data_IF_467300883385
#
_entry.id   IF_467300883385
#
_cell.length_a   1.000
_cell.length_b   1.000
_cell.length_c   1.000
_cell.angle_alpha   90.00
_cell.angle_beta   90.00
_cell.angle_gamma   90.00
#
_symmetry.space_group_name_H-M   'P 1'
#
loop_
_entity.id
_entity.type
_entity.pdbx_description
1 polymer ?
#
# COMPACT_ATOMS: atom_id res chain seq x y z
N UNK A 1 -11.78 6.66 2.31
CA UNK A 1 -12.74 7.06 2.98
C UNK A 1 -11.94 8.42 2.80
N UNK A 2 -10.95 8.56 3.80
CA UNK A 2 -9.97 9.93 3.32
C UNK A 2 -9.30 10.55 2.25
N UNK A 3 -8.58 9.35 1.50
CA UNK A 3 -7.49 8.88 0.18
C UNK A 3 -7.89 10.31 -0.86
N UNK A 4 -9.41 10.81 -1.37
CA UNK A 4 -9.98 11.83 -1.91
C UNK A 4 -9.72 13.28 -1.14
N UNK A 5 -9.82 13.03 0.52
CA UNK A 5 -10.27 14.60 0.98
C UNK A 5 -8.74 14.91 0.99
N UNK A 6 -7.66 14.29 1.50
CA UNK A 6 -6.17 14.49 1.30
C UNK A 6 -5.75 14.38 0.61
N UNK A 7 -5.59 16.01 -0.65
CA UNK A 7 -4.80 15.56 -1.44
C UNK A 7 -3.16 15.16 -1.24
N UNK A 8 -2.41 15.78 -0.55
CA UNK A 8 -0.94 15.19 0.19
C UNK A 8 -0.80 14.22 1.02
N UNK A 9 -1.90 13.34 0.84
CA UNK A 9 -1.14 11.49 1.73
C UNK A 9 -0.46 11.37 0.99
N UNK A 10 -0.27 11.28 -0.36
CA UNK A 10 0.71 10.00 -1.33
C UNK A 10 2.00 10.80 -0.77
N UNK A 11 2.38 12.33 -0.64
CA UNK A 11 3.19 12.46 -0.22
C UNK A 11 3.40 12.40 1.65
N UNK A 12 2.82 12.47 2.07
CA UNK A 12 2.78 12.39 3.58
C UNK A 12 3.29 10.31 4.11
N UNK A 13 2.70 9.83 3.40
CA UNK A 13 3.02 8.10 3.64
C UNK A 13 4.20 7.69 2.60
N UNK A 14 4.97 8.80 1.56
CA UNK A 14 6.11 8.37 0.97
C UNK A 14 7.27 8.50 2.13
N UNK A 15 7.07 10.27 2.29
CA UNK A 15 8.09 10.47 3.62
C UNK A 15 8.39 9.95 4.69
N UNK A 16 6.73 9.25 5.49
CA UNK A 16 6.70 9.11 6.50
C UNK A 16 7.78 7.66 6.87
N UNK A 17 8.81 8.05 7.41
CA UNK A 17 9.88 6.98 8.08
C UNK A 17 8.89 5.37 8.16
N UNK A 18 9.13 4.61 7.37
CA UNK A 18 9.43 2.94 7.40
C UNK A 18 7.63 2.52 7.44
N UNK A 19 6.72 3.82 6.04
CA UNK A 19 4.99 3.75 6.08
C UNK A 19 5.14 2.40 4.50
N UNK A 20 5.96 3.00 3.62
CA UNK A 20 6.11 2.24 2.53
C UNK A 20 6.31 0.76 2.82
N UNK A 21 7.30 0.73 4.07
CA UNK A 21 8.15 -0.87 4.27
C UNK A 21 6.68 -1.58 4.89
N UNK A 22 5.81 -0.80 5.51
CA UNK A 22 4.97 -1.61 6.40
C UNK A 22 4.15 -1.71 5.82
N UNK A 23 3.47 -0.93 4.80
CA UNK A 23 2.65 -1.30 3.51
C UNK A 23 2.81 -2.52 2.58
N UNK A 24 4.11 -3.14 2.42
CA UNK A 24 4.83 -3.67 1.37
C UNK A 24 5.44 -5.27 2.40
N UNK A 25 5.54 -5.05 4.05
CA UNK A 25 5.34 -6.26 4.84
C UNK A 25 3.92 -6.69 4.88
N UNK A 26 2.98 -6.19 4.81
CA UNK A 26 1.42 -6.28 5.03
C UNK A 26 1.27 -7.70 3.74
N UNK A 27 1.53 -7.17 2.69
CA UNK A 27 1.35 -7.79 1.31
C UNK A 27 2.24 -8.71 1.11
N UNK A 28 3.62 -9.00 2.01
CA UNK A 28 4.37 -10.08 1.65
C UNK A 28 3.51 -11.03 3.03
N UNK A 29 3.20 -10.41 3.83
CA UNK A 29 2.44 -11.48 4.97
C UNK A 29 1.45 -12.44 4.43
N UNK A 30 0.50 -12.10 3.50
CA UNK A 30 -0.16 -12.55 2.72
C UNK A 30 0.37 -13.45 2.04
N UNK A 31 1.17 -13.95 1.45
CA UNK A 31 2.13 -14.59 0.66
C UNK A 31 1.65 -16.50 1.34
N UNK A 32 1.93 -16.27 2.04
CA UNK A 32 1.62 -17.95 2.84
C UNK A 32 -0.26 -18.00 2.88
N UNK A 33 -0.63 -17.31 2.85
CA UNK A 33 -2.45 -17.72 2.54
C UNK A 33 -2.68 -17.42 1.51
N UNK A 34 -1.68 -17.56 0.15
CA UNK A 34 -2.17 -17.99 -1.12
C UNK A 34 -2.03 -19.17 -1.52
N UNK A 35 -1.50 -19.42 -1.30
CA UNK A 35 -0.32 -21.05 -1.79
C UNK A 35 -0.21 -21.81 -0.33
N UNK A 36 -1.33 -22.84 0.19
CA UNK A 36 -2.34 -23.26 -0.18
C UNK A 36 -3.60 -22.10 -0.24
N UNK A 37 -4.71 -22.22 -0.62
CA UNK A 37 -5.23 -20.92 -0.93
C UNK A 37 -6.60 -21.07 0.80
N UNK A 38 -5.63 -20.42 1.53
CA UNK A 38 -6.33 -20.36 2.82
C UNK A 38 -6.93 -18.75 3.51
N UNK A 39 -6.95 -17.89 2.71
CA UNK A 39 -6.69 -16.57 2.67
C UNK A 39 -8.56 -16.16 2.83
N UNK A 40 -8.31 -15.60 3.93
CA UNK A 40 -9.64 -15.12 4.79
C UNK A 40 -10.35 -13.89 4.35
N UNK A 41 -11.59 -13.34 4.33
CA UNK A 41 -11.84 -12.13 4.04
C UNK A 41 -11.40 -10.83 4.85
N UNK A 42 -11.22 -11.22 6.31
CA UNK A 42 -10.24 -10.11 6.72
C UNK A 42 -9.53 -10.30 6.06
N UNK A 43 -7.87 -10.93 5.96
CA UNK A 43 -6.83 -10.77 5.28
C UNK A 43 -6.94 -10.32 4.30
N UNK A 44 -7.85 -10.65 2.94
CA UNK A 44 -8.22 -10.00 1.89
C UNK A 44 -8.51 -8.16 1.98
N UNK A 45 -9.23 -8.13 2.85
CA UNK A 45 -9.67 -6.80 3.29
C UNK A 45 -8.74 -5.83 3.86
N UNK A 46 -7.87 -6.40 4.57
CA UNK A 46 -6.35 -5.85 5.03
C UNK A 46 -5.45 -5.16 4.00
N UNK A 47 -5.18 -6.23 3.39
CA UNK A 47 -4.23 -6.37 2.19
C UNK A 47 -4.34 -5.19 1.01
N UNK A 48 -5.69 -5.44 0.85
CA UNK A 48 -6.65 -4.10 -0.26
C UNK A 48 -6.39 -3.39 0.72
N UNK A 49 -6.53 -2.64 1.60
CA UNK A 49 -6.27 -1.74 1.82
C UNK A 49 -4.96 -1.08 1.91
N UNK A 50 -3.74 -2.16 2.17
CA UNK A 50 -2.58 -1.36 1.70
C UNK A 50 -2.34 -1.33 0.69
N UNK A 51 -2.83 -2.30 -0.59
CA UNK A 51 -2.77 -2.09 -1.89
C UNK A 51 -3.38 -0.53 -2.28
N UNK A 52 -4.72 0.05 -1.94
CA UNK A 52 -5.32 0.81 -2.35
C UNK A 52 -4.51 2.16 -1.90
N UNK A 53 -3.85 1.86 -1.08
CA UNK A 53 -2.75 3.11 -0.58
C UNK A 53 -1.36 3.46 -1.06
N UNK A 54 -0.94 2.36 -1.57
CA UNK A 54 -0.12 2.07 -2.62
C UNK A 54 -0.33 2.25 -4.19
N UNK A 55 -1.62 2.39 -4.25
CA UNK A 55 -2.12 2.90 -5.53
C UNK A 55 -2.01 4.77 -5.54
N UNK A 56 -2.77 5.22 -4.44
CA UNK A 56 -2.81 6.47 -4.18
C UNK A 56 -1.28 6.76 -4.02
N UNK A 57 0.00 6.56 -4.10
CA UNK A 57 1.42 6.91 -4.01
C UNK A 57 1.36 6.60 -5.39
N UNK A 58 1.33 5.46 -6.41
CA UNK A 58 1.31 5.40 -7.43
C UNK A 58 0.59 6.35 -8.84
N UNK A 59 -0.71 7.31 -8.01
CA UNK A 59 -1.12 8.24 -8.95
C UNK A 59 -0.69 9.60 -8.46
N UNK A 60 0.08 9.49 -7.52
CA UNK A 60 0.40 11.08 -7.32
C UNK A 60 1.36 11.60 -7.76
N UNK A 61 1.66 12.52 -8.91
CA UNK A 61 2.72 12.81 -9.69
C UNK A 61 3.87 13.47 -9.01
N UNK A 62 3.84 13.81 -7.78
CA UNK A 62 5.28 13.86 -6.40
C UNK A 62 5.87 12.19 -6.29
N UNK A 63 5.20 11.45 -6.25
CA UNK A 63 5.82 10.21 -5.57
C UNK A 63 5.62 9.26 -6.50
N UNK A 64 4.98 9.27 -7.69
CA UNK A 64 5.34 8.33 -8.79
C UNK A 64 6.54 7.79 -9.30
N UNK A 65 7.29 8.88 -9.72
CA UNK A 65 8.50 8.86 -10.26
C UNK A 65 9.84 7.71 -9.44
N UNK A 66 9.25 8.47 -7.77
CA UNK A 66 9.65 7.39 -6.90
C UNK A 66 9.72 6.25 -6.46
N UNK A 67 8.39 5.72 -6.39
CA UNK A 67 7.31 4.85 -6.25
C UNK A 67 8.08 4.11 -7.31
N UNK A 68 7.98 4.71 -8.18
CA UNK A 68 8.79 3.47 -9.81
C UNK A 68 10.26 3.41 -9.29
N UNK A 69 11.11 3.92 -9.15
CA UNK A 69 12.21 3.59 -8.66
C UNK A 69 12.70 2.73 -7.54
N UNK A 70 11.73 2.69 -6.30
CA UNK A 70 11.77 1.62 -5.68
C UNK A 70 11.49 -0.08 -5.66
N UNK A 71 11.87 -0.33 -7.26
CA UNK A 71 11.94 -2.06 -7.68
C UNK A 71 13.04 -1.98 -8.08
#
# INVERSE_FOLDING_TARGET
KKREAVPELAPMLWNSFGTITALLQEIINIYPAINPPTLTAHQSNRVCNALALLQCVASHPETRSAFLAGN
#
